data_IF_284309329950
#
_entry.id   IF_284309329950
#
_cell.length_a   1.000
_cell.length_b   1.000
_cell.length_c   1.000
_cell.angle_alpha   90.00
_cell.angle_beta   90.00
_cell.angle_gamma   90.00
#
_symmetry.space_group_name_H-M   'P 1'
#
loop_
_entity.id
_entity.type
_entity.pdbx_description
1 polymer ?
#
# COMPACT_ATOMS: atom_id res chain seq x y z
N UNK A 1 -15.24 5.62 -3.64
CA UNK A 1 -14.02 5.22 -3.74
C UNK A 1 -13.44 3.60 -2.98
N UNK A 2 -12.73 2.86 -3.62
CA UNK A 2 -12.78 1.54 -3.25
C UNK A 2 -10.84 1.92 -3.13
N UNK A 3 -10.54 1.26 -1.70
CA UNK A 3 -9.32 1.42 -2.09
C UNK A 3 -8.43 0.42 -1.23
N UNK A 4 -7.17 -0.29 -1.91
CA UNK A 4 -6.92 -1.48 -1.13
C UNK A 4 -5.81 -0.71 -0.37
N UNK A 5 -5.01 -0.01 -0.56
CA UNK A 5 -4.01 0.86 0.08
C UNK A 5 -4.56 2.05 1.05
N UNK A 6 -4.47 2.35 2.16
CA UNK A 6 -4.41 3.87 2.92
C UNK A 6 -4.16 3.67 3.51
N UNK A 7 -3.73 5.39 4.27
CA UNK A 7 -3.22 5.74 5.44
C UNK A 7 -3.94 6.93 6.01
N UNK A 8 -4.25 6.30 7.36
CA UNK A 8 -4.44 7.29 8.13
C UNK A 8 -3.59 7.73 9.31
N UNK A 9 -2.92 9.26 8.81
CA UNK A 9 -2.02 9.08 10.11
C UNK A 9 -2.27 10.23 10.78
N UNK A 10 -3.52 10.68 11.37
CA UNK A 10 -3.76 11.25 12.48
C UNK A 10 -2.76 11.32 13.81
N UNK A 11 -2.61 12.36 14.40
CA UNK A 11 -1.93 12.10 15.30
C UNK A 11 -2.59 11.16 16.96
N UNK A 12 -3.94 11.50 16.54
CA UNK A 12 -4.77 10.40 17.40
C UNK A 12 -5.14 9.21 17.09
N UNK A 13 -4.23 8.63 16.05
CA UNK A 13 -4.06 7.53 15.43
C UNK A 13 -2.57 6.81 15.46
N UNK A 14 -1.77 8.15 15.76
CA UNK A 14 0.04 7.43 16.35
C UNK A 14 -0.12 7.32 17.90
N UNK A 15 -0.81 7.79 18.62
CA UNK A 15 -1.19 8.05 20.18
C UNK A 15 -1.77 6.79 20.22
N UNK A 16 -3.01 6.09 19.63
CA UNK A 16 -4.23 5.05 19.77
C UNK A 16 -2.91 3.74 19.34
N UNK A 17 -2.23 3.40 18.42
CA UNK A 17 -1.20 2.71 17.61
C UNK A 17 0.06 2.30 19.09
N UNK A 18 0.38 3.42 19.50
CA UNK A 18 1.25 3.45 20.25
C UNK A 18 0.43 2.43 22.08
N UNK A 19 -0.11 3.39 22.32
CA UNK A 19 -1.01 3.00 23.37
C UNK A 19 -1.56 1.44 23.34
N UNK A 20 -2.22 1.22 22.27
CA UNK A 20 -2.20 -0.62 21.89
C UNK A 20 -0.68 -1.29 22.36
N UNK A 21 0.38 -0.84 21.75
CA UNK A 21 1.50 -1.47 21.93
C UNK A 21 1.51 -2.46 23.99
N UNK A 22 0.87 -1.79 24.96
CA UNK A 22 0.70 -1.35 26.11
C UNK A 22 -0.25 -1.90 27.05
N UNK A 23 -1.52 -1.84 25.98
CA UNK A 23 -3.29 -1.98 26.59
C UNK A 23 -3.54 -3.43 26.05
N UNK A 24 -4.15 -4.30 26.80
CA UNK A 24 -4.88 -5.45 26.90
C UNK A 24 -5.41 -5.30 25.43
N UNK A 25 -5.05 -6.66 24.95
CA UNK A 25 -5.58 -7.00 23.64
C UNK A 25 -7.19 -7.03 23.42
N UNK A 26 -7.98 -6.25 22.06
CA UNK A 26 -9.02 -5.83 21.69
C UNK A 26 -9.20 -4.31 22.40
N UNK A 27 -8.59 -3.60 23.01
CA UNK A 27 -8.99 -2.19 23.72
C UNK A 27 -8.36 -1.19 22.37
N UNK A 28 -7.90 -1.15 21.37
CA UNK A 28 -7.33 -0.38 20.51
C UNK A 28 -7.91 -1.01 19.12
N UNK A 29 -7.53 -1.91 18.50
CA UNK A 29 -8.12 -2.71 18.07
C UNK A 29 -8.69 -4.28 18.12
N UNK A 30 -9.22 -4.92 17.11
CA UNK A 30 -9.93 -6.21 17.13
C UNK A 30 -8.53 -6.88 17.08
N UNK A 31 -8.54 -8.30 18.00
CA UNK A 31 -7.55 -8.92 18.54
C UNK A 31 -7.04 -9.73 16.77
N UNK A 32 -7.65 -10.41 15.98
CA UNK A 32 -7.21 -10.67 14.77
C UNK A 32 -6.05 -9.67 14.30
N UNK A 33 -6.15 -8.29 14.38
CA UNK A 33 -5.46 -7.19 13.72
C UNK A 33 -4.87 -6.83 14.17
N UNK A 34 -4.28 -7.25 15.61
CA UNK A 34 -3.48 -6.62 16.85
C UNK A 34 -2.39 -7.50 16.35
N UNK A 35 -2.29 -8.34 15.83
CA UNK A 35 -0.74 -9.39 15.57
C UNK A 35 -0.35 -8.95 14.72
N UNK A 36 -1.03 -8.19 13.34
CA UNK A 36 -0.44 -7.56 11.79
C UNK A 36 0.05 -6.54 12.36
N UNK A 37 0.03 -6.07 13.93
CA UNK A 37 1.17 -4.67 14.08
C UNK A 37 1.66 -4.63 15.38
N UNK A 38 1.59 -5.47 16.00
CA UNK A 38 2.65 -5.57 17.21
C UNK A 38 3.37 -7.34 17.01
N UNK A 39 4.58 -6.98 17.27
CA UNK A 39 5.48 -5.97 18.06
C UNK A 39 5.77 -4.62 17.38
N UNK A 40 5.85 -3.28 17.98
CA UNK A 40 6.00 -2.35 17.29
C UNK A 40 7.41 -2.33 16.81
N UNK A 41 8.68 -2.88 17.45
CA UNK A 41 9.92 -2.93 16.56
C UNK A 41 9.74 -3.62 15.48
N UNK A 42 9.10 -4.49 15.29
CA UNK A 42 8.76 -4.98 14.06
C UNK A 42 8.32 -4.36 12.67
N UNK A 43 7.25 -3.38 13.48
CA UNK A 43 6.95 -2.76 12.25
C UNK A 43 8.02 -1.54 12.10
N UNK A 44 8.58 -0.39 13.23
CA UNK A 44 9.12 -0.02 13.00
C UNK A 44 11.00 -0.24 11.99
N UNK A 45 10.93 -1.29 12.64
CA UNK A 45 12.57 -1.88 11.62
C UNK A 45 12.31 -2.35 10.01
N UNK A 46 10.40 -2.95 9.85
CA UNK A 46 10.01 -2.79 8.69
C UNK A 46 10.40 -1.76 7.82
N UNK A 47 9.47 -0.44 8.36
CA UNK A 47 9.46 0.59 7.50
C UNK A 47 10.95 1.45 7.63
N UNK A 48 11.40 1.39 8.58
CA UNK A 48 13.07 1.96 8.43
C UNK A 48 13.81 1.06 6.92
N UNK A 49 13.71 0.02 6.98
CA UNK A 49 14.51 -0.83 5.88
C UNK A 49 13.76 -0.65 4.56
N UNK A 50 12.69 -0.80 4.34
CA UNK A 50 11.52 -0.44 3.14
C UNK A 50 11.34 0.77 2.53
N UNK A 51 11.44 1.71 3.47
CA UNK A 51 11.17 3.53 2.97
C UNK A 51 12.66 4.16 1.99
N UNK A 52 13.73 3.18 2.28
CA UNK A 52 14.99 3.73 1.51
C UNK A 52 14.79 4.38 -0.22
N UNK A 53 13.65 3.64 -0.75
CA UNK A 53 13.43 3.98 -1.72
C UNK A 53 12.47 5.00 -1.61
N UNK A 54 11.96 5.33 -1.03
CA UNK A 54 10.51 6.81 -0.70
C UNK A 54 11.70 7.85 -0.04
N UNK A 55 12.94 7.38 0.14
CA UNK A 55 13.16 9.08 0.79
C UNK A 55 14.11 9.33 -0.12
N UNK A 56 14.54 8.85 -0.98
CA UNK A 56 15.54 9.23 -2.06
C UNK A 56 14.85 9.37 -3.25
N UNK A 57 13.58 9.28 -3.77
CA UNK A 57 13.01 9.83 -4.51
C UNK A 57 12.41 10.86 -4.28
N UNK A 58 11.81 11.45 -2.60
CA UNK A 58 11.20 12.35 -2.23
C UNK A 58 12.11 13.46 -2.35
N UNK A 59 13.55 13.43 -2.49
CA UNK A 59 14.31 14.04 -2.18
C UNK A 59 15.21 14.31 -3.37
N UNK A 60 15.94 13.09 -3.73
CA UNK A 60 16.93 13.70 -5.08
C UNK A 60 16.33 12.52 -6.27
N UNK A 61 14.85 12.55 -6.65
CA UNK A 61 14.56 11.52 -7.62
C UNK A 61 15.71 12.03 -9.19
N UNK A 62 15.83 13.18 -9.88
CA UNK A 62 16.53 13.19 -11.08
C UNK A 62 18.07 12.36 -10.72
N UNK A 63 18.39 12.37 -9.52
CA UNK A 63 19.67 11.57 -9.19
C UNK A 63 19.55 10.66 -9.01
N UNK A 64 18.80 9.67 -8.99
CA UNK A 64 18.79 7.85 -8.95
C UNK A 64 18.15 7.93 -10.15
N UNK A 65 17.22 8.39 -10.53
CA UNK A 65 17.01 8.22 -12.07
C UNK A 65 17.46 8.20 -13.55
N UNK A 66 18.81 9.55 -13.66
CA UNK A 66 19.69 9.20 -14.14
C UNK A 66 20.30 7.39 -14.11
N UNK A 67 20.66 7.49 -13.10
CA UNK A 67 21.45 5.92 -12.44
C UNK A 67 20.30 4.55 -13.24
N UNK A 68 18.91 4.52 -12.81
CA UNK A 68 17.98 3.72 -13.68
C UNK A 68 18.03 3.89 -14.73
N UNK A 69 17.54 4.99 -15.42
CA UNK A 69 17.44 5.40 -17.18
C UNK A 69 18.62 4.57 -17.76
N UNK A 70 19.92 4.56 -17.23
CA UNK A 70 21.12 4.19 -17.94
C UNK A 70 21.36 2.74 -18.05
N UNK A 71 20.58 2.18 -17.15
CA UNK A 71 20.94 0.21 -17.00
C UNK A 71 19.95 -0.27 -16.78
N UNK A 72 19.56 -0.93 -17.70
CA UNK A 72 17.75 -1.63 -17.66
C UNK A 72 18.13 -2.95 -16.87
N UNK A 73 19.08 -3.39 -16.31
CA UNK A 73 19.61 -4.15 -15.44
C UNK A 73 19.22 -3.38 -13.86
N UNK A 74 19.91 -2.15 -13.78
CA UNK A 74 19.33 -1.08 -12.25
C UNK A 74 18.35 -1.01 -12.58
N UNK A 75 16.84 -0.82 -13.11
CA UNK A 75 15.87 -0.64 -13.49
C UNK A 75 15.18 -1.67 -13.30
N UNK A 76 15.65 -2.90 -13.68
CA UNK A 76 14.89 -4.40 -13.65
C UNK A 76 14.99 -4.44 -11.70
N UNK A 77 16.31 -4.34 -11.34
CA UNK A 77 16.30 -4.74 -9.90
C UNK A 77 15.70 -3.52 -8.81
N UNK A 78 15.39 -2.43 -9.38
CA UNK A 78 15.11 -1.50 -8.71
C UNK A 78 13.15 -2.06 -8.57
N UNK A 79 12.95 -2.08 -9.65
CA UNK A 79 11.68 -3.09 -9.52
C UNK A 79 10.92 -3.99 -9.03
N UNK A 80 12.00 -4.95 -9.42
CA UNK A 80 11.71 -6.20 -8.98
C UNK A 80 11.57 -6.52 -7.64
N UNK A 81 11.94 -6.10 -6.95
CA UNK A 81 12.87 -5.93 -5.51
C UNK A 81 11.08 -5.09 -4.84
N UNK A 82 10.43 -4.54 -5.49
CA UNK A 82 8.89 -3.88 -5.14
C UNK A 82 8.49 -4.85 -5.00
N UNK A 83 7.82 -6.08 -6.24
CA UNK A 83 7.37 -7.18 -6.68
C UNK A 83 7.68 -8.02 -5.77
N UNK A 84 8.89 -8.32 -5.25
CA UNK A 84 9.30 -9.19 -4.49
C UNK A 84 8.73 -9.07 -2.37
N UNK A 85 8.60 -8.20 -2.53
CA UNK A 85 8.69 -7.62 -1.03
C UNK A 85 7.33 -6.71 -0.71
N UNK A 86 6.60 -6.71 -1.55
CA UNK A 86 5.10 -5.87 -1.73
C UNK A 86 3.92 -6.63 -1.33
N UNK A 87 4.51 -8.00 -2.22
CA UNK A 87 3.45 -9.76 -2.61
C UNK A 87 3.90 -10.22 -1.36
N UNK A 88 5.16 -10.39 -1.11
CA UNK A 88 5.51 -11.35 0.55
C UNK A 88 6.23 -10.85 0.82
N UNK A 89 5.89 -10.24 2.47
CA UNK A 89 7.62 -9.69 3.15
C UNK A 89 8.46 -11.05 3.40
N UNK A 90 7.86 -12.29 3.86
CA UNK A 90 8.90 -13.12 3.42
C UNK A 90 9.94 -13.41 2.39
N UNK A 91 9.87 -13.22 1.46
CA UNK A 91 10.32 -13.19 -0.09
C UNK A 91 12.02 -12.62 -0.12
N UNK A 92 11.95 -11.95 1.09
CA UNK A 92 13.30 -11.01 1.01
C UNK A 92 14.81 -12.48 1.26
N UNK A 93 13.77 -12.83 2.37
CA UNK A 93 14.52 -14.46 2.55
C UNK A 93 15.14 -15.31 1.43
N UNK A 94 14.05 -15.10 0.21
CA UNK A 94 14.65 -16.16 -0.95
C UNK A 94 15.54 -15.67 -1.89
N UNK A 95 16.37 -16.79 -2.33
CA UNK A 95 17.47 -16.35 -2.93
C UNK A 95 17.05 -15.48 -4.32
N UNK A 96 15.76 -15.84 -4.57
CA UNK A 96 15.28 -15.27 -5.57
C UNK A 96 14.19 -14.20 -5.42
N UNK A 97 14.46 -14.02 -4.63
CA UNK A 97 13.06 -12.99 -3.94
C UNK A 97 12.21 -13.23 -4.53
N UNK A 98 11.58 -14.94 -4.31
CA UNK A 98 10.42 -15.37 -4.65
C UNK A 98 9.73 -15.55 -6.03
N UNK A 99 10.12 -14.69 -6.85
CA UNK A 99 10.05 -14.05 -8.38
C UNK A 99 9.82 -15.01 -8.90
N UNK A 100 11.06 -16.87 -8.79
CA UNK A 100 10.77 -17.74 -9.84
C UNK A 100 9.95 -18.84 -8.65
N UNK A 101 9.37 -18.67 -7.86
CA UNK A 101 8.82 -19.49 -6.86
C UNK A 101 7.67 -20.03 -8.35
N UNK A 102 7.07 -21.41 -7.50
CA UNK A 102 5.93 -21.57 -8.36
C UNK A 102 4.53 -21.16 -7.80
N UNK A 103 4.54 -20.76 -6.85
CA UNK A 103 3.51 -20.34 -5.80
C UNK A 103 3.40 -18.64 -6.04
N UNK A 104 4.72 -18.30 -6.67
CA UNK A 104 4.30 -16.79 -6.85
C UNK A 104 3.27 -16.70 -7.94
N UNK A 105 2.25 -15.27 -7.48
CA UNK A 105 0.92 -14.94 -8.04
C UNK A 105 0.91 -14.28 -9.04
N UNK A 106 2.33 -13.58 -9.42
CA UNK A 106 1.81 -12.76 -10.85
C UNK A 106 3.13 -13.16 -11.99
N UNK A 107 2.65 -13.42 -12.60
CA UNK A 107 3.25 -14.27 -13.51
C UNK A 107 5.09 -13.43 -14.80
N UNK A 108 6.09 -13.85 -14.09
CA UNK A 108 7.31 -12.91 -14.44
C UNK A 108 7.13 -11.91 -15.89
N UNK A 109 5.98 -12.52 -16.73
CA UNK A 109 6.12 -11.83 -18.24
C UNK A 109 5.46 -10.51 -17.70
N UNK A 110 4.19 -11.02 -17.03
CA UNK A 110 3.75 -9.24 -16.89
C UNK A 110 4.35 -8.23 -15.94
N UNK A 111 5.37 -8.64 -15.08
CA UNK A 111 6.48 -8.19 -14.03
C UNK A 111 7.13 -7.21 -15.29
N UNK A 112 7.63 -8.21 -16.03
CA UNK A 112 8.95 -7.51 -17.13
C UNK A 112 7.93 -6.46 -18.24
N UNK A 113 6.70 -6.65 -18.51
CA UNK A 113 6.12 -5.69 -19.15
C UNK A 113 5.49 -4.56 -18.42
N UNK A 114 5.60 -4.41 -17.18
CA UNK A 114 5.61 -3.37 -16.36
C UNK A 114 6.67 -3.05 -16.39
N UNK A 115 8.49 -3.12 -16.33
CA UNK A 115 9.44 -3.10 -16.17
C UNK A 115 9.96 -2.37 -17.52
N UNK A 116 9.47 -3.00 -18.55
CA UNK A 116 9.88 -2.45 -20.00
C UNK A 116 9.12 -1.35 -20.20
N UNK A 117 7.43 -0.87 -19.68
CA UNK A 117 6.91 0.18 -19.85
C UNK A 117 7.91 1.59 -19.39
N UNK A 118 8.71 1.13 -18.23
CA UNK A 118 9.61 2.21 -17.86
C UNK A 118 10.54 2.20 -18.38
N UNK A 119 10.74 1.12 -19.01
CA UNK A 119 12.57 1.01 -19.81
C UNK A 119 12.11 1.94 -21.23
N UNK A 120 11.14 1.67 -22.03
CA UNK A 120 11.06 2.25 -23.10
C UNK A 120 10.53 3.60 -23.26
N UNK A 121 9.68 4.13 -22.44
CA UNK A 121 9.57 5.44 -22.07
C UNK A 121 10.33 6.48 -21.08
N UNK A 122 11.47 5.43 -20.87
CA UNK A 122 12.39 6.25 -19.76
C UNK A 122 11.62 7.43 -18.99
N UNK A 123 10.93 6.67 -18.48
CA UNK A 123 9.50 7.74 -17.30
C UNK A 123 9.81 7.13 -15.94
N UNK A 124 10.95 6.44 -15.97
CA UNK A 124 11.09 6.26 -14.45
C UNK A 124 11.66 8.02 -13.70
N UNK A 125 12.88 8.62 -14.15
CA UNK A 125 12.47 9.75 -13.23
C UNK A 125 11.66 10.30 -13.45
N UNK A 126 11.07 10.61 -14.01
CA UNK A 126 9.12 11.41 -14.02
C UNK A 126 8.66 10.67 -12.95
N UNK A 127 8.22 9.69 -12.99
CA UNK A 127 7.35 9.44 -11.90
C UNK A 127 7.61 9.19 -10.39
N UNK A 128 9.10 9.32 -10.36
CA UNK A 128 9.66 9.21 -8.81
C UNK A 128 9.84 11.11 -8.44
N UNK A 129 9.73 12.03 -9.44
CA UNK A 129 9.18 13.30 -8.99
C UNK A 129 7.94 13.39 -8.31
N UNK A 130 6.97 12.82 -8.48
CA UNK A 130 5.44 12.35 -7.90
C UNK A 130 6.00 12.27 -6.16
N UNK A 131 6.82 11.77 -5.84
CA UNK A 131 7.38 11.86 -4.53
C UNK A 131 7.94 13.29 -3.77
N UNK A 132 9.02 13.83 -4.45
CA UNK A 132 9.53 15.00 -4.78
C UNK A 132 8.22 16.04 -3.98
N UNK A 133 7.56 16.08 -5.10
CA UNK A 133 6.44 17.23 -5.19
C UNK A 133 5.26 16.70 -3.86
N UNK A 134 4.93 15.31 -3.74
CA UNK A 134 4.04 14.89 -2.18
C UNK A 134 4.82 15.37 -1.22
N UNK A 135 5.87 15.26 -1.03
CA UNK A 135 6.66 15.45 0.07
C UNK A 135 7.60 16.63 0.46
N UNK A 136 7.48 17.61 -0.59
CA UNK A 136 7.72 18.95 -0.95
C UNK A 136 7.10 19.97 0.82
N UNK A 137 7.54 20.79 1.30
CA UNK A 137 6.95 21.55 2.79
C UNK A 137 5.21 22.36 1.92
N UNK A 138 5.68 22.63 0.66
CA UNK A 138 4.06 23.23 0.64
C UNK A 138 3.23 22.46 0.38
N UNK A 139 3.42 21.08 -0.02
CA UNK A 139 2.24 19.88 -0.16
C UNK A 139 2.18 19.16 1.11
N UNK A 140 2.82 19.65 1.87
CA UNK A 140 2.81 18.86 3.34
C UNK A 140 2.15 19.44 4.28
N UNK A 141 2.26 21.28 4.18
CA UNK A 141 1.38 21.96 4.62
C UNK A 141 -0.05 21.83 4.26
N UNK A 142 -0.82 21.72 3.38
CA UNK A 142 -2.10 21.85 2.96
C UNK A 142 -2.71 20.63 3.87
N UNK A 143 -1.79 20.40 4.65
CA UNK A 143 -2.62 19.05 5.73
C UNK A 143 -3.52 18.42 5.11
N UNK A 144 -3.55 17.67 4.01
CA UNK A 144 -5.15 17.04 2.82
C UNK A 144 -4.95 15.50 3.93
N UNK A 145 -4.21 14.92 4.29
CA UNK A 145 -4.25 13.69 5.18
C UNK A 145 -5.29 14.17 6.48
N UNK A 146 -5.55 15.40 6.92
CA UNK A 146 -6.54 15.27 7.97
C UNK A 146 -7.81 15.86 7.46
N UNK A 147 -7.89 16.52 6.18
CA UNK A 147 -9.15 16.31 5.89
C UNK A 147 -9.99 15.21 5.61
N UNK A 148 -11.42 15.16 6.50
CA UNK A 148 -12.13 13.84 6.44
C UNK A 148 -13.08 13.60 4.79
N UNK A 149 -12.52 12.32 4.52
CA UNK A 149 -13.70 11.83 3.40
C UNK A 149 -14.73 11.69 3.75
N UNK A 150 -16.02 12.43 3.33
CA UNK A 150 -17.55 11.61 3.32
C UNK A 150 -18.18 10.83 2.43
N UNK A 151 -17.61 10.83 1.25
CA UNK A 151 -17.88 10.46 -0.07
C UNK A 151 -17.96 8.21 0.51
N UNK A 152 -18.92 7.90 0.21
CA UNK A 152 -18.88 6.44 -0.09
C UNK A 152 -17.63 5.73 -0.07
N UNK A 153 -17.06 5.03 0.54
CA UNK A 153 -15.50 4.35 0.70
C UNK A 153 -16.04 2.61 0.82
N UNK A 154 -15.03 2.06 0.24
CA UNK A 154 -14.76 0.45 0.24
C UNK A 154 -13.35 0.12 0.30
N UNK A 155 -12.73 -0.36 1.41
CA UNK A 155 -11.66 -0.87 1.69
C UNK A 155 -11.20 -2.58 1.70
N UNK A 156 -10.30 -2.68 1.27
CA UNK A 156 -9.86 -4.09 0.87
C UNK A 156 -8.34 -4.21 1.59
N UNK A 157 -8.45 -4.97 2.35
CA UNK A 157 -7.16 -5.18 3.35
C UNK A 157 -6.45 -6.88 2.89
N UNK A 158 -5.89 -6.39 2.48
CA UNK A 158 -4.98 -7.81 1.59
C UNK A 158 -3.72 -8.34 2.82
N UNK A 159 -3.36 -9.54 2.31
CA UNK A 159 -3.21 -10.30 3.96
C UNK A 159 -1.43 -9.60 4.11
N UNK A 160 -0.87 -9.58 2.86
CA UNK A 160 0.68 -9.14 2.49
C UNK A 160 1.09 -7.59 2.48
N UNK A 161 -0.23 -6.68 2.23
CA UNK A 161 -0.13 -5.31 2.21
C UNK A 161 0.88 -4.43 2.94
N UNK A 162 1.65 -3.48 2.29
CA UNK A 162 2.44 -3.05 3.25
C UNK A 162 2.33 -2.44 4.48
N UNK A 163 0.96 -1.94 4.29
CA UNK A 163 0.46 -0.98 5.51
C UNK A 163 -1.62 -1.32 5.52
N UNK A 164 -1.85 -2.20 6.10
CA UNK A 164 -2.80 -2.30 6.80
C UNK A 164 -3.47 -1.20 7.43
N UNK A 165 -4.88 -0.61 7.75
CA UNK A 165 -5.39 0.07 9.04
C UNK A 165 -6.25 -0.57 9.31
N UNK A 166 -6.59 -0.28 10.50
CA UNK A 166 -7.75 -0.58 11.30
C UNK A 166 -9.31 -0.55 11.08
N UNK A 167 -10.08 -0.44 10.80
CA UNK A 167 -11.30 -0.06 10.02
C UNK A 167 -11.97 0.93 11.45
N UNK A 168 -12.03 1.19 12.31
CA UNK A 168 -12.27 1.99 13.49
C UNK A 168 -10.94 2.94 13.87
N UNK A 169 -9.62 2.65 12.98
CA UNK A 169 -8.81 3.97 12.79
C UNK A 169 -9.16 4.67 11.35
N UNK A 170 -9.71 3.90 10.37
CA UNK A 170 -10.28 4.10 9.01
C UNK A 170 -11.12 5.41 8.98
N UNK A 171 -11.88 4.75 9.70
CA UNK A 171 -13.20 5.83 10.28
C UNK A 171 -12.59 7.46 10.83
N UNK A 172 -11.73 7.79 11.12
CA UNK A 172 -11.25 8.84 11.21
C UNK A 172 -10.88 9.51 10.04
N UNK A 173 -10.26 9.28 8.72
CA UNK A 173 -9.91 9.66 7.28
C UNK A 173 -11.05 9.66 6.65
N UNK A 174 -11.90 8.35 6.34
CA UNK A 174 -13.31 8.21 5.73
C UNK A 174 -14.55 7.63 6.68
N UNK A 175 -15.40 8.82 6.70
CA UNK A 175 -16.26 8.98 7.26
C UNK A 175 -17.57 8.22 7.17
N UNK A 176 -17.48 7.31 5.77
CA UNK A 176 -18.92 7.00 5.54
C UNK A 176 -17.87 5.72 4.46
N UNK A 177 -17.54 4.99 5.44
CA UNK A 177 -16.98 3.23 4.98
C UNK A 177 -18.65 2.45 5.30
N UNK A 178 -18.70 1.89 3.75
CA UNK A 178 -19.66 1.28 3.07
C UNK A 178 -19.48 0.06 3.16
N UNK A 179 -18.05 -0.43 2.73
CA UNK A 179 -17.35 -1.79 2.48
C UNK A 179 -16.40 -1.82 3.11
N UNK A 180 -15.83 -3.08 4.17
CA UNK A 180 -14.57 -3.28 4.55
C UNK A 180 -14.18 -4.82 5.05
N UNK A 181 -13.16 -4.97 3.95
CA UNK A 181 -12.88 -6.54 3.80
C UNK A 181 -11.18 -7.03 4.22
N UNK A 182 -11.09 -8.22 4.72
CA UNK A 182 -10.26 -8.64 5.12
C UNK A 182 -9.92 -10.17 4.14
N UNK A 183 -8.80 -10.21 3.51
CA UNK A 183 -8.63 -11.02 2.82
C UNK A 183 -6.84 -11.50 3.30
N UNK A 184 -7.29 -12.89 3.78
CA UNK A 184 -5.57 -13.79 3.96
C UNK A 184 -4.68 -14.43 2.43
N UNK A 185 -5.11 -13.71 1.66
CA UNK A 185 -4.85 -13.90 0.16
C UNK A 185 -4.15 -12.55 0.02
N UNK A 186 -3.10 -12.45 -1.75
CA UNK A 186 -2.66 -11.22 -2.00
C UNK A 186 -2.18 -9.99 -0.93
N UNK A 187 -1.67 -9.25 -1.31
CA UNK A 187 -0.31 -8.27 -1.39
C UNK A 187 -0.36 -6.94 -2.16
N UNK A 188 0.51 -6.11 -2.15
CA UNK A 188 0.30 -4.51 -2.75
C UNK A 188 -0.31 -4.63 -4.20
N UNK A 189 0.22 -5.44 -4.99
CA UNK A 189 -0.50 -5.75 -6.24
C UNK A 189 -1.67 -6.39 -6.30
N UNK A 190 -2.78 -6.23 -5.62
CA UNK A 190 -3.89 -7.11 -5.59
C UNK A 190 -4.10 -7.25 -6.76
N UNK A 191 -4.66 -5.96 -7.43
CA UNK A 191 -5.20 -6.52 -9.11
C UNK A 191 -4.58 -7.62 -10.12
N UNK A 192 -2.94 -7.82 -9.82
CA UNK A 192 -2.10 -8.27 -10.75
C UNK A 192 -2.09 -10.20 -9.72
N UNK A 193 -2.43 -10.42 -8.19
CA UNK A 193 -2.38 -11.64 -7.63
C UNK A 193 -3.19 -12.00 -7.44
N UNK A 194 -4.32 -10.83 -7.03
CA UNK A 194 -5.59 -11.59 -7.02
C UNK A 194 -7.03 -11.22 -7.73
N UNK A 195 -6.75 -11.08 -9.11
CA UNK A 195 -7.49 -9.93 -9.74
C UNK A 195 -9.19 -10.43 -9.68
N UNK A 196 -9.60 -11.98 -9.60
CA UNK A 196 -11.05 -12.15 -9.33
C UNK A 196 -11.21 -11.71 -8.09
N UNK A 197 -10.76 -12.05 -6.94
CA UNK A 197 -11.08 -11.84 -5.50
C UNK A 197 -11.18 -9.98 -5.28
N UNK A 198 -10.30 -9.51 -6.20
CA UNK A 198 -9.98 -7.75 -5.94
C UNK A 198 -11.64 -7.67 -6.93
N UNK A 199 -11.61 -7.84 -7.82
CA UNK A 199 -12.72 -7.54 -8.88
C UNK A 199 -14.37 -7.84 -7.83
N UNK A 200 -14.41 -9.07 -7.47
CA UNK A 200 -15.71 -9.23 -6.85
C UNK A 200 -15.90 -8.64 -5.48
N UNK A 201 -15.44 -7.84 -4.86
CA UNK A 201 -14.85 -6.77 -3.86
C UNK A 201 -15.34 -5.45 -4.42
N UNK A 202 -14.61 -5.33 -5.46
CA UNK A 202 -15.15 -3.98 -6.28
C UNK A 202 -16.70 -3.78 -6.59
N UNK A 203 -17.12 -5.20 -7.09
CA UNK A 203 -18.22 -4.89 -7.23
C UNK A 203 -19.34 -5.33 -6.53
N UNK A 204 -18.87 -5.79 -5.44
CA UNK A 204 -19.68 -5.91 -4.11
C UNK A 204 -20.29 -4.67 -3.67
N UNK A 205 -18.64 -3.39 -3.76
CA UNK A 205 -18.91 -2.75 -3.10
C UNK A 205 -19.79 -1.41 -4.30
N UNK A 206 -19.60 -1.67 -5.25
CA UNK A 206 -20.19 -0.58 -6.33
C UNK A 206 -21.81 -0.94 -6.08
N UNK A 207 -22.45 -2.30 -6.08
CA UNK A 207 -23.73 -2.41 -5.95
C UNK A 207 -24.31 -2.04 -4.09
N UNK A 208 -23.70 -1.90 -3.34
CA UNK A 208 -24.08 -1.38 -2.29
C UNK A 208 -23.98 0.12 -2.61
N UNK A 209 -23.44 1.05 -3.33
CA UNK A 209 -23.11 2.22 -3.39
C UNK A 209 -24.28 2.90 -4.59
N UNK A 210 -24.56 1.80 -5.26
CA UNK A 210 -25.87 2.26 -6.32
C UNK A 210 -27.05 1.87 -5.80
N UNK A 211 -27.30 0.72 -4.65
CA UNK A 211 -28.40 0.64 -4.25
C UNK A 211 -28.62 2.40 -3.30
N UNK A 212 -27.50 2.19 -1.80
CA UNK A 212 -28.10 4.12 -1.35
C UNK A 212 -28.11 4.68 -1.97
N UNK A 213 -27.60 5.21 -3.59
CA UNK A 213 -27.93 5.79 -4.14
C UNK A 213 -29.41 5.88 -4.60
N UNK A 214 -30.25 4.76 -5.34
CA UNK A 214 -31.63 4.71 -5.40
C UNK A 214 -32.36 5.07 -4.54
N UNK A 215 -32.03 4.69 -3.11
CA UNK A 215 -32.90 4.82 -1.93
C UNK A 215 -32.72 5.85 -1.62
N UNK A 216 -32.33 7.08 -1.77
CA UNK A 216 -32.10 8.46 -1.57
C UNK A 216 -32.90 9.36 -2.62
N UNK A 217 -33.82 8.61 -3.74
CA UNK A 217 -34.64 9.01 -4.84
C UNK A 217 -36.05 8.53 -4.48
#
# INVERSE_FOLDING_TARGET
>A
MHVNMMMASSWSNQIKLFLGAFLPSGFVMDYAQEKKFYPLSELFSFVLRETGYLHIQATKPDTIGVALNSSPVGLAAYILEKFSTATNKSYVYHKNGGLLEPDFPIPLDAVLDDISLYWFTGCITSSMRLYAESFNPSSLSLSVKNIPTKVPAGVAAFANEIMVVPENLAKQKLRNIVSYSIFDVGGHFAAMEVPEVLADDFFKFVSIVERQILQQK
#
